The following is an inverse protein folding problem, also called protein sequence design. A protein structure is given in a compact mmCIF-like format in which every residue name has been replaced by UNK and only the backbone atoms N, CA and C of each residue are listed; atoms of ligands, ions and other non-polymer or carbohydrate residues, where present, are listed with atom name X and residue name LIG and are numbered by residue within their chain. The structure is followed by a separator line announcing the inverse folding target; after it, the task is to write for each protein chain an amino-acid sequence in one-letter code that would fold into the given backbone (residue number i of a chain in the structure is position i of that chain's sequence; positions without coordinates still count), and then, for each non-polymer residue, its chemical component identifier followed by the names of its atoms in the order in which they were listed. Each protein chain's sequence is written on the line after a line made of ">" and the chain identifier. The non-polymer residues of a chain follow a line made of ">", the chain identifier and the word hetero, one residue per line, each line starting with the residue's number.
data_IF_603536808109
#
_entry.id   IF_603536808109
#
_cell.length_a   1.000
_cell.length_b   1.000
_cell.length_c   1.000
_cell.angle_alpha   90.00
_cell.angle_beta   90.00
_cell.angle_gamma   90.00
#
_symmetry.space_group_name_H-M   'P 1'
#
loop_
_entity.id
_entity.type
_entity.pdbx_description
1 polymer ?
#
# COMPACT_ATOMS: atom_id res chain seq x y z
N UNK A 1 -16.18 -12.28 -38.59
CA UNK A 1 -15.09 -11.12 -38.01
C UNK A 1 -15.82 -10.56 -37.16
N UNK A 2 -15.38 -10.94 -35.97
CA UNK A 2 -16.46 -9.76 -34.88
C UNK A 2 -15.36 -8.57 -34.74
N UNK A 3 -15.63 -7.72 -34.94
CA UNK A 3 -14.99 -6.57 -34.65
C UNK A 3 -14.99 -5.87 -33.21
N UNK A 4 -13.71 -4.97 -33.16
CA UNK A 4 -13.63 -5.09 -31.84
C UNK A 4 -14.23 -3.57 -31.40
N UNK A 5 -15.29 -3.75 -30.31
CA UNK A 5 -15.69 -2.37 -29.83
C UNK A 5 -15.33 -1.53 -29.37
N UNK A 6 -14.88 -0.26 -30.21
CA UNK A 6 -13.91 0.29 -30.21
C UNK A 6 -14.60 1.41 -28.56
N UNK A 7 -15.75 0.80 -28.12
CA UNK A 7 -16.48 2.01 -27.43
C UNK A 7 -16.16 1.30 -25.57
N UNK A 8 -15.80 -0.40 -25.51
CA UNK A 8 -15.63 -1.12 -24.25
C UNK A 8 -14.43 -0.46 -23.29
N UNK A 9 -13.30 -0.07 -24.06
CA UNK A 9 -11.97 0.13 -23.36
C UNK A 9 -12.29 1.49 -22.97
N UNK A 10 -13.10 2.75 -23.35
CA UNK A 10 -12.78 4.13 -22.61
C UNK A 10 -14.47 3.63 -21.96
N UNK A 11 -15.27 3.07 -21.40
CA UNK A 11 -16.39 3.23 -20.65
C UNK A 11 -15.80 2.39 -19.47
N UNK A 12 -14.97 1.40 -19.63
CA UNK A 12 -13.82 0.74 -18.47
C UNK A 12 -13.15 1.70 -17.72
N UNK A 13 -12.00 2.63 -18.91
CA UNK A 13 -11.50 3.55 -18.07
C UNK A 13 -12.25 4.85 -17.51
N UNK A 14 -13.16 5.17 -18.16
CA UNK A 14 -13.95 5.87 -17.08
C UNK A 14 -14.68 5.66 -15.96
N UNK A 15 -15.35 3.78 -15.95
CA UNK A 15 -15.66 3.52 -14.62
C UNK A 15 -14.62 3.74 -13.61
N UNK A 16 -13.23 2.72 -14.07
CA UNK A 16 -11.59 2.97 -13.21
C UNK A 16 -11.37 4.30 -12.82
N UNK A 17 -11.41 5.49 -13.68
CA UNK A 17 -11.19 6.44 -13.29
C UNK A 17 -12.30 7.14 -12.32
N UNK A 18 -13.18 6.85 -12.07
CA UNK A 18 -14.50 7.38 -11.02
C UNK A 18 -14.26 6.32 -9.72
N UNK A 19 -13.69 5.22 -10.09
CA UNK A 19 -13.42 3.92 -9.09
C UNK A 19 -12.04 4.85 -7.80
N UNK A 20 -10.99 5.11 -8.59
CA UNK A 20 -9.96 5.94 -8.66
C UNK A 20 -10.11 7.04 -7.99
N UNK A 21 -10.98 7.99 -8.19
CA UNK A 21 -11.32 9.10 -7.54
C UNK A 21 -12.18 8.91 -6.51
N UNK A 22 -13.02 7.61 -6.33
CA UNK A 22 -13.97 7.92 -5.07
C UNK A 22 -12.99 7.55 -4.16
N UNK A 23 -11.63 6.73 -4.59
CA UNK A 23 -10.76 5.60 -3.52
C UNK A 23 -9.96 7.56 -3.00
N UNK A 24 -9.52 7.95 -3.76
CA UNK A 24 -8.89 9.27 -3.82
C UNK A 24 -9.55 10.11 -2.65
N UNK A 25 -11.12 10.22 -2.47
CA UNK A 25 -11.21 11.03 -2.40
C UNK A 25 -10.97 10.96 -0.51
N UNK A 26 -11.50 9.43 -0.10
CA UNK A 26 -11.77 9.36 1.56
C UNK A 26 -10.96 8.03 0.96
N UNK A 27 -9.43 7.66 0.95
CA UNK A 27 -8.75 6.29 1.20
C UNK A 27 -8.84 6.05 2.56
N UNK A 28 -9.13 6.17 3.35
CA UNK A 28 -8.70 5.80 4.81
C UNK A 28 -10.04 5.22 5.22
N UNK A 29 -11.41 6.23 4.62
CA UNK A 29 -12.85 5.26 4.80
C UNK A 29 -12.91 4.40 3.64
N UNK A 30 -12.72 4.68 2.56
CA UNK A 30 -12.91 3.23 1.60
C UNK A 30 -12.37 1.92 2.20
N UNK A 31 -11.12 2.33 1.87
CA UNK A 31 -10.42 0.90 2.70
C UNK A 31 -10.70 0.60 3.96
N UNK A 32 -10.80 1.14 5.04
CA UNK A 32 -12.12 0.39 5.89
C UNK A 32 -12.68 0.03 5.89
N UNK A 33 -14.15 0.33 4.62
CA UNK A 33 -15.24 -0.39 4.54
C UNK A 33 -14.84 -1.45 3.28
N UNK A 34 -13.96 -1.18 2.82
CA UNK A 34 -13.02 -2.82 1.99
C UNK A 34 -12.76 -3.75 2.62
N UNK A 35 -11.84 -3.23 3.81
CA UNK A 35 -11.28 -4.60 5.21
C UNK A 35 -12.79 -5.26 5.85
N UNK A 36 -13.54 -4.19 5.96
CA UNK A 36 -14.42 -4.76 6.79
C UNK A 36 -15.86 -5.61 5.76
N UNK A 37 -15.71 -5.27 4.74
CA UNK A 37 -17.05 -5.74 4.07
C UNK A 37 -16.55 -7.17 2.83
N UNK A 38 -15.25 -6.82 2.39
CA UNK A 38 -14.82 -7.43 1.54
C UNK A 38 -13.00 -7.76 1.98
N UNK A 39 -13.19 -8.55 3.01
CA UNK A 39 -12.06 -9.26 3.91
C UNK A 39 -11.08 -10.08 2.58
N UNK A 40 -11.61 -10.27 1.36
CA UNK A 40 -10.71 -11.46 0.66
C UNK A 40 -9.88 -10.19 -0.15
N UNK A 41 -9.76 -9.19 -0.12
CA UNK A 41 -9.00 -8.51 -1.06
C UNK A 41 -9.04 -7.98 -2.70
N UNK A 42 -10.31 -8.96 -3.06
CA UNK A 42 -10.13 -9.29 -4.21
C UNK A 42 -10.05 -7.72 -5.22
N UNK A 43 -11.25 -7.03 -4.92
CA UNK A 43 -11.50 -5.31 -5.51
C UNK A 43 -10.01 -4.46 -4.48
N UNK A 44 -9.68 -4.59 -3.94
CA UNK A 44 -8.40 -4.02 -4.26
C UNK A 44 -6.88 -4.50 -4.48
N UNK A 45 -7.03 -5.61 -4.86
CA UNK A 45 -5.96 -6.39 -5.48
C UNK A 45 -6.29 -6.37 -7.09
N UNK A 46 -7.14 -6.48 -7.48
CA UNK A 46 -7.74 -6.02 -9.02
C UNK A 46 -7.40 -4.71 -9.37
N UNK A 47 -7.84 -3.64 -8.46
CA UNK A 47 -7.42 -2.03 -8.92
C UNK A 47 -6.07 -1.90 -8.82
N UNK A 48 -5.38 -2.10 -7.82
CA UNK A 48 -3.88 -2.30 -7.84
C UNK A 48 -2.94 -2.92 -8.64
N UNK A 49 -3.79 -3.86 -9.72
CA UNK A 49 -3.11 -5.02 -10.74
C UNK A 49 -3.52 -4.25 -12.34
N UNK A 50 -4.10 -3.76 -12.17
CA UNK A 50 -4.66 -2.74 -13.25
C UNK A 50 -3.87 -1.59 -12.83
N UNK A 51 -3.80 -0.72 -12.09
CA UNK A 51 -3.13 0.48 -11.68
C UNK A 51 -1.54 0.36 -12.12
N UNK A 52 -0.87 -0.46 -11.33
CA UNK A 52 0.40 -1.07 -11.64
C UNK A 52 0.74 -1.40 -13.32
N UNK A 53 -0.51 -1.35 -14.00
CA UNK A 53 0.15 -1.38 -15.46
C UNK A 53 -0.08 -0.43 -16.36
N UNK A 54 -0.56 0.88 -15.67
CA UNK A 54 -0.49 1.84 -16.19
C UNK A 54 0.87 2.64 -16.20
N UNK A 55 0.71 3.68 -17.03
CA UNK A 55 1.85 4.80 -17.22
C UNK A 55 1.36 5.69 -15.95
N UNK A 56 2.56 6.09 -15.19
CA UNK A 56 1.71 6.89 -13.66
C UNK A 56 1.43 6.00 -12.59
N UNK A 57 1.19 4.47 -12.72
CA UNK A 57 0.61 3.83 -11.74
C UNK A 57 1.18 3.70 -10.46
N UNK A 58 2.36 3.69 -10.52
CA UNK A 58 3.64 3.95 -9.31
C UNK A 58 2.82 5.31 -8.49
N UNK A 59 3.12 6.07 -9.22
CA UNK A 59 2.67 7.43 -8.56
C UNK A 59 1.27 7.64 -7.86
N UNK A 60 0.18 7.36 -8.48
CA UNK A 60 -0.82 7.40 -7.78
C UNK A 60 -1.02 6.31 -6.77
N UNK A 61 -0.36 4.92 -6.90
CA UNK A 61 -0.47 3.75 -5.45
C UNK A 61 0.47 4.50 -4.09
N UNK A 62 1.69 5.53 -4.61
CA UNK A 62 1.93 6.44 -3.86
C UNK A 62 1.24 7.41 -2.91
N UNK A 63 0.23 8.23 -3.55
CA UNK A 63 -0.66 8.89 -2.66
C UNK A 63 -1.40 8.37 -2.03
N UNK A 64 -1.93 6.73 -2.59
CA UNK A 64 -3.17 6.24 -1.50
C UNK A 64 -2.01 5.93 -0.51
N UNK A 65 -0.68 5.60 -0.50
CA UNK A 65 -0.11 5.02 0.95
C UNK A 65 0.16 6.05 1.69
N UNK A 66 0.24 7.58 1.22
CA UNK A 66 0.97 8.99 1.81
C UNK A 66 -0.32 9.50 2.87
N UNK A 67 -1.61 8.77 1.87
CA UNK A 67 -3.19 8.87 2.61
C UNK A 67 -2.99 8.10 3.84
N UNK A 68 -3.00 6.79 3.53
CA UNK A 68 -3.23 5.76 4.20
C UNK A 68 -2.44 5.71 5.63
N UNK A 69 -1.24 6.23 5.52
CA UNK A 69 0.06 6.48 6.48
C UNK A 69 -0.21 8.11 7.27
N UNK A 70 -0.76 8.83 6.78
CA UNK A 70 -1.00 10.44 7.04
C UNK A 70 -2.57 11.07 7.13
N UNK A 71 -2.90 10.02 7.02
CA UNK A 71 -4.74 10.30 6.59
C UNK A 71 -4.78 11.23 5.28
N UNK A 72 -5.86 11.71 5.06
CA UNK A 72 -6.84 12.36 3.58
C UNK A 72 -6.23 13.79 3.18
N UNK A 73 -6.00 14.50 4.56
CA UNK A 73 -5.51 15.58 4.60
C UNK A 73 -3.95 15.40 4.71
N UNK A 74 -3.10 14.50 4.83
CA UNK A 74 -1.92 14.59 4.60
C UNK A 74 -1.10 14.94 5.95
N UNK A 75 -1.92 15.24 6.84
CA UNK A 75 -0.95 15.71 8.17
C UNK A 75 -0.92 15.08 9.43
N UNK A 76 -1.21 14.08 9.13
CA UNK A 76 -1.22 12.96 10.40
C UNK A 76 0.56 12.13 10.34
N UNK A 77 0.74 11.90 11.95
CA UNK A 77 1.79 11.54 11.86
C UNK A 77 1.69 9.97 12.03
N UNK A 78 2.54 9.24 11.10
CA UNK A 78 2.24 7.97 10.54
C UNK A 78 2.41 6.67 11.89
N UNK A 79 3.46 7.11 12.69
CA UNK A 79 3.63 6.40 13.82
C UNK A 79 2.57 6.85 14.77
N UNK A 80 2.08 7.72 14.99
CA UNK A 80 1.10 7.82 15.83
C UNK A 80 -0.53 7.51 15.88
N UNK A 81 -0.36 7.61 14.45
CA UNK A 81 -1.29 6.74 13.24
C UNK A 81 -1.72 5.14 13.40
N UNK A 82 -0.58 4.29 13.28
CA UNK A 82 -0.16 3.16 13.46
C UNK A 82 -0.12 2.70 14.75
N UNK A 83 -0.10 3.52 15.63
CA UNK A 83 0.03 3.08 17.01
C UNK A 83 -1.36 3.40 17.98
N UNK A 84 -2.14 4.50 17.42
CA UNK A 84 -3.03 4.90 17.69
C UNK A 84 -4.60 3.64 17.92
N UNK A 85 -5.16 2.57 19.28
CA UNK A 85 -5.56 2.18 19.90
C UNK A 85 -6.70 2.69 19.56
N UNK A 86 -7.94 1.71 19.11
CA UNK A 86 -9.69 1.53 19.31
C UNK A 86 -10.27 0.55 20.04
N UNK A 87 -10.92 0.49 21.14
CA UNK A 87 -11.87 -0.42 21.47
C UNK A 87 -13.00 -0.71 20.70
N UNK A 88 -13.01 -1.98 20.53
CA UNK A 88 -14.47 -2.35 19.99
C UNK A 88 -14.79 -3.82 20.29
N UNK A 89 -15.58 -4.42 20.48
CA UNK A 89 -16.30 -5.50 20.88
C UNK A 89 -15.38 -6.08 22.33
N UNK A 90 -14.89 -5.49 22.95
CA UNK A 90 -14.29 -5.77 23.64
C UNK A 90 -12.74 -6.41 23.53
N UNK A 91 -11.91 -5.59 22.64
CA UNK A 91 -10.91 -6.10 22.29
C UNK A 91 -10.32 -4.60 21.90
N UNK A 92 -8.77 -4.57 22.10
CA UNK A 92 -8.09 -3.66 21.80
C UNK A 92 -7.18 -3.86 20.14
N UNK A 93 -7.94 -2.88 18.82
CA UNK A 93 -7.07 -3.25 17.78
C UNK A 93 -6.76 -1.74 17.29
N UNK A 94 -5.79 -1.76 15.82
CA UNK A 94 -5.41 -0.52 15.64
C UNK A 94 -5.68 -0.37 14.32
N UNK A 95 -6.73 0.47 14.10
CA UNK A 95 -7.68 0.57 12.85
C UNK A 95 -6.49 1.23 11.61
N UNK A 96 -5.34 2.24 11.74
CA UNK A 96 -4.65 2.80 10.94
C UNK A 96 -3.23 1.69 10.30
N UNK A 97 -3.35 0.28 11.33
CA UNK A 97 -2.29 -0.56 11.30
C UNK A 97 -3.05 -1.76 10.64
N UNK A 98 -4.09 -1.90 10.53
CA UNK A 98 -4.95 -2.96 9.83
C UNK A 98 -5.46 -2.13 8.56
N UNK A 99 -5.76 -1.39 8.00
CA UNK A 99 -5.97 -1.26 7.04
C UNK A 99 -4.70 -0.86 5.94
N UNK A 100 -3.36 -0.39 6.81
CA UNK A 100 -2.11 -0.42 6.11
C UNK A 100 -1.66 -2.03 5.67
N UNK A 101 -2.18 -2.74 6.60
CA UNK A 101 -1.69 -4.72 6.30
C UNK A 101 -2.90 -5.19 4.96
N UNK A 102 -4.34 -4.47 5.00
CA UNK A 102 -4.97 -5.27 4.08
C UNK A 102 -4.21 -4.48 2.94
N UNK A 103 -4.15 -3.09 2.69
CA UNK A 103 -3.61 -2.59 1.87
C UNK A 103 -2.43 -3.28 1.29
N UNK A 104 -1.32 -3.47 2.19
CA UNK A 104 0.20 -4.33 1.88
C UNK A 104 -0.08 -5.28 0.99
N UNK A 105 -1.02 -6.31 1.91
CA UNK A 105 -1.81 -8.01 1.48
C UNK A 105 -2.16 -7.96 -0.24
N UNK A 106 -2.70 -6.59 -0.35
CA UNK A 106 -3.54 -6.76 -1.84
C UNK A 106 -2.55 -6.42 -2.78
N UNK A 107 -1.26 -5.17 -2.50
CA UNK A 107 -0.29 -4.92 -3.33
C UNK A 107 0.31 -5.76 -3.37
N UNK A 108 1.03 -6.44 -2.79
CA UNK A 108 2.14 -8.01 -2.96
C UNK A 108 0.97 -8.85 -3.60
N UNK A 109 -0.26 -9.69 -3.77
CA UNK A 109 -0.73 -9.72 -4.72
C UNK A 109 -1.26 -9.56 -5.85
N UNK A 110 -1.27 -7.92 -5.98
CA UNK A 110 -1.31 -7.19 -7.21
C UNK A 110 0.06 -7.48 -8.08
N UNK A 111 1.17 -6.87 -7.42
CA UNK A 111 3.06 -7.57 -8.07
C UNK A 111 3.09 -8.96 -8.56
N UNK A 112 2.59 -10.10 -7.71
CA UNK A 112 2.43 -11.17 -7.93
C UNK A 112 1.79 -11.10 -9.42
N UNK A 113 0.49 -10.90 -9.33
CA UNK A 113 -0.61 -10.88 -10.72
C UNK A 113 0.30 -10.47 -12.22
N UNK A 114 0.81 -9.25 -12.16
CA UNK A 114 1.65 -8.31 -13.00
C UNK A 114 3.06 -9.19 -13.47
N UNK A 115 3.65 -9.95 -12.55
CA UNK A 115 4.60 -10.74 -12.96
C UNK A 115 5.93 -9.69 -13.95
N UNK A 116 6.42 -8.80 -12.91
CA UNK A 116 7.41 -7.92 -13.54
C UNK A 116 8.49 -8.74 -12.58
N UNK A 117 9.60 -8.26 -13.49
CA UNK A 117 10.74 -9.47 -12.92
C UNK A 117 11.72 -8.23 -11.83
N UNK A 118 12.68 -8.69 -10.97
CA UNK A 118 12.44 -8.33 -9.32
C UNK A 118 13.24 -6.95 -9.57
N UNK A 119 14.12 -6.05 -10.78
CA UNK A 119 14.69 -4.97 -11.21
C UNK A 119 13.36 -4.03 -11.14
N UNK A 120 12.46 -4.70 -12.15
CA UNK A 120 11.57 -3.37 -12.17
C UNK A 120 10.11 -3.45 -10.94
N UNK A 121 10.29 -4.79 -10.16
CA UNK A 121 9.78 -4.62 -8.77
C UNK A 121 10.28 -3.33 -7.92
N UNK A 122 11.70 -3.46 -7.93
CA UNK A 122 12.22 -2.48 -7.52
C UNK A 122 12.24 -1.40 -7.71
N UNK A 123 12.23 -0.69 -8.87
CA UNK A 123 12.13 0.67 -9.45
C UNK A 123 10.57 1.00 -8.67
N UNK A 124 9.46 0.38 -8.95
CA UNK A 124 8.34 0.40 -8.40
C UNK A 124 8.44 0.96 -7.07
N UNK A 125 8.79 -0.08 -6.37
CA UNK A 125 8.65 0.21 -4.86
C UNK A 125 9.17 1.44 -4.53
N UNK A 126 10.59 1.93 -5.39
CA UNK A 126 11.01 2.93 -4.76
C UNK A 126 10.19 4.48 -5.19
N UNK A 127 9.33 3.98 -6.47
CA UNK A 127 8.70 5.44 -6.62
C UNK A 127 7.53 5.44 -5.64
N UNK A 128 7.00 4.37 -4.84
CA UNK A 128 5.67 4.21 -4.44
C UNK A 128 5.92 4.48 -3.11
N UNK A 129 7.12 4.22 -2.46
CA UNK A 129 7.88 4.28 -1.40
C UNK A 129 8.81 5.26 -0.40
N UNK A 130 9.35 6.13 -2.11
CA UNK A 130 10.54 7.00 -1.50
C UNK A 130 10.24 7.88 -0.61
N UNK A 131 8.67 8.69 -1.10
CA UNK A 131 8.70 9.82 0.05
C UNK A 131 8.52 9.35 1.82
N UNK A 132 8.58 8.03 1.85
CA UNK A 132 8.29 8.02 3.19
C UNK A 132 9.82 8.16 3.83
N UNK A 133 10.32 8.16 3.33
CA UNK A 133 11.98 8.34 3.62
C UNK A 133 12.61 9.87 3.52
N UNK A 134 11.74 10.96 2.07
CA UNK A 134 11.91 11.84 1.91
C UNK A 134 13.15 11.88 0.55
N UNK A 135 12.88 10.75 -0.15
CA UNK A 135 13.77 10.21 -1.16
C UNK A 135 13.05 10.96 -2.40
N UNK A 136 12.15 11.53 -2.36
CA UNK A 136 10.70 11.72 -3.19
C UNK A 136 12.07 12.58 -4.70
N UNK A 137 11.64 11.89 -5.89
CA UNK A 137 12.35 12.74 -7.38
C UNK A 137 11.23 14.11 -7.79
N UNK A 138 11.63 15.25 -7.59
CA UNK A 138 11.03 15.91 -8.29
C UNK A 138 11.12 17.29 -7.78
N UNK A 139 10.86 18.53 -8.54
CA UNK A 139 10.89 20.18 -8.02
C UNK A 139 9.46 20.42 -7.69
N UNK A 140 9.08 20.80 -6.44
CA UNK A 140 8.08 21.37 -5.64
C UNK A 140 7.71 20.75 -4.45
N UNK A 141 8.28 19.11 -4.03
CA UNK A 141 7.30 18.52 -2.94
C UNK A 141 7.99 18.85 -1.97
N UNK A 142 7.05 19.42 -1.16
CA UNK A 142 6.68 20.01 0.30
C UNK A 142 7.65 18.83 1.57
N UNK A 143 7.43 19.23 2.52
CA UNK A 143 8.32 18.46 3.70
C UNK A 143 7.88 16.87 3.84
N UNK A 144 8.82 16.13 3.54
CA UNK A 144 8.21 14.88 3.68
C UNK A 144 8.73 14.65 5.04
N UNK A 145 7.57 14.01 5.86
CA UNK A 145 7.03 13.37 7.05
C UNK A 145 7.89 12.44 6.90
N UNK A 146 9.13 12.02 7.17
CA UNK A 146 9.60 10.82 7.51
C UNK A 146 9.20 9.44 8.27
N UNK A 147 8.88 8.74 8.01
CA UNK A 147 8.20 7.64 8.90
C UNK A 147 9.02 6.39 8.64
N UNK A 148 9.83 6.21 7.19
CA UNK A 148 10.73 5.19 7.18
C UNK A 148 11.69 5.58 7.17
N UNK A 149 12.95 4.86 7.90
CA UNK A 149 14.47 5.36 7.87
C UNK A 149 14.84 5.06 6.11
N UNK A 150 15.72 6.03 5.83
CA UNK A 150 16.21 5.38 4.42
C UNK A 150 17.43 3.98 4.93
N UNK A 151 17.50 3.94 5.62
CA UNK A 151 18.39 2.67 6.17
C UNK A 151 17.65 1.40 5.79
N UNK A 152 16.53 1.76 6.14
CA UNK A 152 15.30 -0.06 6.03
C UNK A 152 14.95 0.81 4.87
N UNK A 153 14.09 1.34 4.32
CA UNK A 153 14.25 1.54 2.68
C UNK A 153 15.30 0.65 1.89
N UNK A 154 16.36 1.45 2.08
CA UNK A 154 17.30 0.68 1.19
C UNK A 154 18.08 -0.65 1.49
N UNK A 155 17.80 -1.07 2.51
CA UNK A 155 18.12 -2.65 3.15
C UNK A 155 16.76 -3.87 2.30
N UNK A 156 15.50 -3.02 2.85
CA UNK A 156 14.28 -4.10 2.46
C UNK A 156 15.05 -4.33 0.40
N UNK A 157 14.58 -3.10 -0.39
CA UNK A 157 15.01 -3.12 -2.09
C UNK A 157 15.98 -3.71 -2.23
N UNK A 158 17.30 -3.79 -1.36
CA UNK A 158 18.60 -4.33 -1.99
C UNK A 158 18.82 -5.96 -1.22
N UNK A 159 17.70 -6.18 -0.41
CA UNK A 159 17.83 -7.76 0.11
C UNK A 159 16.66 -8.48 -0.86
N UNK A 160 15.66 -7.66 -1.64
CA UNK A 160 14.84 -8.17 -2.28
C UNK A 160 15.40 -8.39 -3.40
N UNK A 161 15.93 -7.44 -4.33
CA UNK A 161 17.01 -6.91 -5.28
C UNK A 161 17.84 -8.13 -5.67
N UNK A 162 18.39 -8.85 -4.29
CA UNK A 162 19.69 -9.69 -4.31
C UNK A 162 18.91 -11.04 -3.94
N UNK A 163 17.97 -11.30 -3.86
CA UNK A 163 16.67 -13.08 -3.18
C UNK A 163 16.97 -13.24 -2.48
N UNK A 164 17.55 -12.23 -1.35
CA UNK A 164 17.76 -12.56 -0.20
C UNK A 164 16.53 -12.36 0.56
N UNK A 165 15.80 -11.62 0.32
CA UNK A 165 14.44 -11.15 1.27
C UNK A 165 13.11 -11.06 0.04
N UNK A 166 12.24 -12.11 0.19
CA UNK A 166 10.82 -12.20 -0.87
C UNK A 166 10.48 -10.87 -0.83
N UNK A 167 9.22 -10.95 -1.29
CA UNK A 167 8.08 -9.38 -2.19
C UNK A 167 7.38 -8.89 -0.39
N UNK A 168 7.17 -10.35 0.36
CA UNK A 168 6.50 -9.79 1.25
C UNK A 168 7.32 -9.39 2.13
N UNK A 169 8.11 -9.90 2.69
CA UNK A 169 9.44 -9.06 3.61
C UNK A 169 9.32 -7.86 3.30
N UNK A 170 9.73 -7.40 2.10
CA UNK A 170 9.98 -5.99 1.60
C UNK A 170 8.63 -5.28 1.87
N UNK A 171 7.67 -5.50 0.88
CA UNK A 171 6.78 -4.63 1.54
C UNK A 171 6.39 -4.53 2.83
N UNK A 172 6.08 -5.63 3.21
CA UNK A 172 6.31 -4.88 5.33
C UNK A 172 7.16 -3.88 5.79
N UNK A 173 8.31 -4.49 5.44
CA UNK A 173 9.36 -3.84 5.86
C UNK A 173 9.06 -1.85 5.78
N UNK A 174 9.09 -2.12 3.92
CA UNK A 174 8.37 -0.55 3.58
C UNK A 174 6.98 0.25 3.90
N UNK A 175 5.92 -0.84 4.21
CA UNK A 175 4.74 -0.03 4.55
C UNK A 175 4.92 0.12 6.31
N UNK A 176 5.54 -0.41 7.13
CA UNK A 176 5.42 0.05 8.73
C UNK A 176 6.27 0.63 9.12
N UNK A 177 5.70 1.58 10.29
CA UNK A 177 6.32 2.77 10.39
C UNK A 177 8.13 2.62 10.82
N UNK A 178 9.05 2.84 10.99
CA UNK A 178 10.33 2.46 11.69
C UNK A 178 10.07 3.21 13.11
N UNK A 179 10.81 1.99 14.10
CA UNK A 179 10.84 2.26 15.39
C UNK A 179 11.43 3.60 15.91
N UNK A 180 11.30 3.84 16.88
CA UNK A 180 12.02 5.00 17.57
C UNK A 180 13.65 5.06 17.23
N UNK A 181 14.39 4.26 17.18
CA UNK A 181 16.01 3.92 16.62
C UNK A 181 15.71 4.06 15.50
N UNK A 182 14.91 4.06 14.44
CA UNK A 182 15.27 4.37 12.89
C UNK A 182 15.57 2.79 12.42
N UNK A 183 15.78 1.91 13.28
CA UNK A 183 16.11 0.68 12.37
C UNK A 183 15.72 -0.36 12.47
N UNK A 184 14.66 -0.63 13.04
CA UNK A 184 13.61 -1.93 12.92
C UNK A 184 12.14 -1.61 12.52
N UNK A 185 11.59 -1.75 11.36
CA UNK A 185 10.01 -2.18 11.25
C UNK A 185 9.57 -2.06 12.91
N UNK A 186 8.20 -1.13 13.53
CA UNK A 186 7.66 -1.28 14.57
C UNK A 186 7.39 -2.58 14.85
N UNK A 187 7.25 -2.64 16.07
CA UNK A 187 7.45 -4.40 16.47
C UNK A 187 6.82 -4.12 18.00
N UNK A 188 5.46 -3.64 17.94
CA UNK A 188 4.62 -3.13 18.94
C UNK A 188 2.64 -4.10 18.60
N UNK A 189 2.41 -3.58 19.69
CA UNK A 189 0.79 -4.24 19.82
C UNK A 189 -0.03 -4.26 18.20
N UNK A 190 0.41 -2.54 17.61
CA UNK A 190 -0.36 -2.56 16.40
C UNK A 190 0.26 -3.56 15.17
N UNK A 191 1.10 -4.44 15.28
CA UNK A 191 1.65 -5.68 14.52
C UNK A 191 0.47 -6.46 14.55
N UNK A 192 -0.07 -6.78 15.82
CA UNK A 192 -1.05 -7.67 15.22
C UNK A 192 -2.32 -7.62 14.48
N UNK A 193 -2.80 -6.30 14.46
CA UNK A 193 -4.16 -5.55 13.57
C UNK A 193 -3.60 -5.79 12.21
N UNK A 194 -2.14 -5.09 11.91
CA UNK A 194 -1.17 -5.13 10.49
C UNK A 194 -1.25 -6.28 10.10
N UNK A 195 -1.03 -7.70 10.57
CA UNK A 195 -1.14 -9.05 10.48
C UNK A 195 -2.34 -9.61 10.15
N UNK A 196 -3.44 -9.01 10.98
CA UNK A 196 -4.74 -9.35 10.55
C UNK A 196 -5.20 -9.11 9.25
N UNK A 197 -4.86 -7.83 8.85
CA UNK A 197 -5.11 -7.02 7.97
C UNK A 197 -4.75 -7.47 6.69
N UNK A 198 -3.51 -7.79 6.51
CA UNK A 198 -2.16 -8.80 5.68
C UNK A 198 -3.09 -10.29 5.38
N UNK A 199 -3.04 -10.44 6.29
CA UNK A 199 -3.89 -12.50 5.96
C UNK A 199 -5.27 -12.31 5.85
N UNK A 200 -5.50 -11.17 5.92
CA UNK A 200 -7.14 -11.23 5.32
C UNK A 200 -7.60 -11.30 4.27
N UNK A 201 -6.44 -10.60 2.99
CA UNK A 201 -5.99 -10.64 1.52
C UNK A 201 -5.34 -12.00 1.51
N UNK A 202 -4.18 -12.13 1.76
CA UNK A 202 -3.22 -13.09 1.31
C UNK A 202 -3.45 -14.57 1.97
N UNK A 203 -4.45 -15.24 2.75
CA UNK A 203 -5.32 -16.40 2.97
C UNK A 203 -5.48 -17.17 2.11
N UNK A 204 -6.82 -16.58 1.57
CA UNK A 204 -7.74 -16.58 0.73
C UNK A 204 -7.20 -16.44 -1.17
N UNK A 205 -6.89 -17.74 -1.47
CA UNK A 205 -6.57 -17.44 -3.25
C UNK A 205 -7.93 -17.27 -4.09
N UNK A 206 -7.48 -16.60 -4.52
CA UNK A 206 -8.05 -15.87 -5.59
C UNK A 206 -8.44 -16.94 -6.81
N UNK A 207 -9.61 -17.65 -6.41
CA UNK A 207 -10.15 -18.70 -7.11
C UNK A 207 -11.23 -17.97 -8.34
#
# INVERSE_FOLDING_TARGET
>A
MLTPSVGTGDAADEIRAGMEGLLKSDVNGVVEALEQDYQAGKGMTAFLQETLGQDGGADTIRGLVDQLARGNDLKGDMLQRFTAPTQQDGGVFYPAAERMGYFSGALHQAFEGVNKGAAENVETLKTIFGFATGKLPGPGVGDATGWLSDQVFDTALSQYQSGQADLFESIVALTTPTGADGRRPYDGPAEVSYNEGWESVTRIPLN
#
